data_IF_344083496114
#
_entry.id   IF_344083496114
#
_cell.length_a   1.000
_cell.length_b   1.000
_cell.length_c   1.000
_cell.angle_alpha   90.00
_cell.angle_beta   90.00
_cell.angle_gamma   90.00
#
_symmetry.space_group_name_H-M   'P 1'
#
loop_
_entity.id
_entity.type
_entity.pdbx_description
1 polymer ?
#
# COMPACT_ATOMS: atom_id res chain seq x y z
N UNK A 1 -17.81 8.59 37.44
CA UNK A 1 -17.44 7.53 37.63
C UNK A 1 -18.33 6.66 36.67
N UNK A 2 -17.78 5.98 35.45
CA UNK A 2 -17.59 4.67 34.95
C UNK A 2 -18.60 4.04 34.63
N UNK A 3 -18.71 3.84 33.16
CA UNK A 3 -18.95 2.56 32.80
C UNK A 3 -18.09 3.23 30.82
N UNK A 4 -16.76 3.34 30.74
CA UNK A 4 -16.62 3.10 29.40
C UNK A 4 -15.83 2.24 29.72
N UNK A 5 -16.42 0.74 29.34
CA UNK A 5 -15.98 -0.26 29.18
C UNK A 5 -16.33 -1.26 27.61
N UNK A 6 -15.44 -1.22 26.52
CA UNK A 6 -15.91 -1.85 25.31
C UNK A 6 -16.54 -1.67 24.12
N UNK A 7 -16.46 -0.66 23.89
CA UNK A 7 -16.38 -0.46 21.86
C UNK A 7 -15.48 -1.13 21.34
N UNK A 8 -15.18 -2.46 20.98
CA UNK A 8 -14.22 -2.86 20.48
C UNK A 8 -14.59 -3.79 19.01
N UNK A 9 -14.63 -2.79 17.99
CA UNK A 9 -15.01 -2.92 16.51
C UNK A 9 -14.32 -4.16 16.53
N UNK A 10 -15.48 -4.86 15.27
CA UNK A 10 -14.99 -6.19 14.80
C UNK A 10 -13.40 -5.92 14.48
N UNK A 11 -12.86 -5.13 13.90
CA UNK A 11 -11.56 -4.84 13.76
C UNK A 11 -10.59 -5.10 14.68
N UNK A 12 -11.04 -4.56 16.02
CA UNK A 12 -9.99 -4.94 16.96
C UNK A 12 -10.47 -6.56 17.92
N UNK A 13 -10.60 -7.19 17.23
CA UNK A 13 -10.93 -8.71 17.74
C UNK A 13 -9.84 -9.04 16.81
N UNK A 14 -9.49 -9.09 15.52
CA UNK A 14 -8.74 -9.48 14.86
C UNK A 14 -7.37 -9.21 15.30
N UNK A 15 -7.40 -8.09 15.47
CA UNK A 15 -5.27 -7.46 15.85
C UNK A 15 -5.15 -7.97 17.09
N UNK A 16 -5.95 -8.58 17.88
CA UNK A 16 -5.45 -8.51 19.56
C UNK A 16 -4.02 -9.55 19.66
N UNK A 17 -3.15 -8.92 20.31
CA UNK A 17 -1.97 -9.52 20.25
C UNK A 17 -2.12 -10.18 21.03
N UNK A 18 -2.72 -10.98 22.24
CA UNK A 18 -2.31 -12.26 23.42
C UNK A 18 -2.55 -13.45 22.21
N UNK A 19 -3.49 -13.49 21.27
CA UNK A 19 -3.16 -14.74 20.46
C UNK A 19 -1.68 -15.05 19.53
N UNK A 20 -0.93 -14.02 19.29
CA UNK A 20 0.65 -14.43 18.63
C UNK A 20 1.55 -15.28 19.42
N UNK A 21 1.78 -14.85 20.91
CA UNK A 21 2.39 -15.37 22.09
C UNK A 21 2.12 -16.78 22.00
N UNK A 22 0.93 -17.41 21.51
CA UNK A 22 0.38 -18.83 21.79
C UNK A 22 1.33 -19.62 20.62
N UNK A 23 1.12 -18.86 19.40
CA UNK A 23 1.84 -19.70 18.28
C UNK A 23 3.30 -20.02 18.01
N UNK A 24 4.19 -18.11 18.76
CA UNK A 24 5.60 -18.65 18.73
C UNK A 24 6.20 -19.69 19.59
N UNK A 25 5.29 -20.12 19.95
CA UNK A 25 5.49 -21.63 21.09
C UNK A 25 6.00 -22.83 21.01
N UNK A 26 5.07 -23.30 19.97
CA UNK A 26 4.36 -24.42 19.09
C UNK A 26 5.70 -24.77 17.82
N UNK A 27 6.03 -23.54 17.14
CA UNK A 27 7.29 -23.54 16.00
C UNK A 27 8.99 -23.76 16.76
N UNK A 28 8.80 -23.09 18.23
CA UNK A 28 10.11 -23.54 19.03
C UNK A 28 10.20 -25.15 19.29
N UNK A 29 9.68 -25.98 18.86
CA UNK A 29 10.08 -27.45 19.39
C UNK A 29 10.31 -28.34 18.22
N UNK A 30 10.73 -27.67 16.85
CA UNK A 30 11.17 -28.71 15.91
C UNK A 30 12.55 -27.99 15.19
N UNK A 31 13.23 -27.82 15.29
CA UNK A 31 14.26 -26.85 15.39
C UNK A 31 15.53 -27.69 16.01
N UNK A 32 16.02 -28.66 15.63
CA UNK A 32 17.78 -29.30 16.29
C UNK A 32 17.80 -30.11 15.32
N UNK A 33 19.06 -29.81 14.60
CA UNK A 33 20.29 -30.25 12.99
C UNK A 33 19.57 -30.83 12.58
N UNK A 34 20.47 -30.22 10.85
CA UNK A 34 21.48 -31.04 10.26
C UNK A 34 22.34 -29.94 9.93
N UNK A 35 23.65 -30.48 9.87
CA UNK A 35 25.34 -30.07 9.68
C UNK A 35 25.10 -29.44 8.27
N UNK A 36 25.85 -29.02 7.73
CA UNK A 36 26.59 -28.67 6.95
C UNK A 36 27.56 -29.14 6.09
N UNK A 37 26.81 -29.89 4.67
CA UNK A 37 27.93 -30.54 3.94
C UNK A 37 27.89 -29.59 2.45
N UNK A 38 28.28 -30.07 1.74
CA UNK A 38 29.74 -29.20 0.44
C UNK A 38 28.41 -29.13 -1.12
N UNK A 39 28.31 -28.31 -1.44
CA UNK A 39 28.01 -27.47 -2.72
C UNK A 39 28.47 -29.08 -3.66
N UNK A 40 27.79 -29.37 -4.32
CA UNK A 40 27.54 -30.25 -5.91
C UNK A 40 27.00 -31.09 -6.37
N UNK A 41 25.51 -31.32 -5.83
CA UNK A 41 24.52 -31.50 -6.38
C UNK A 41 23.15 -30.91 -7.11
N UNK A 42 23.50 -30.07 -8.21
CA UNK A 42 22.58 -29.42 -9.02
C UNK A 42 22.36 -30.34 -10.01
N UNK A 43 22.79 -31.31 -10.71
CA UNK A 43 22.99 -31.75 -11.69
C UNK A 43 21.69 -32.58 -11.64
N UNK A 44 21.68 -33.12 -10.66
CA UNK A 44 19.79 -34.03 -10.93
C UNK A 44 18.86 -33.09 -10.46
N UNK A 45 18.70 -32.35 -10.33
CA UNK A 45 17.51 -31.11 -10.04
C UNK A 45 16.37 -31.35 -10.58
N UNK A 46 15.35 -32.19 -10.22
CA UNK A 46 14.04 -32.46 -11.25
C UNK A 46 13.71 -31.28 -11.93
N UNK A 47 14.00 -31.01 -12.58
CA UNK A 47 13.36 -29.54 -13.98
C UNK A 47 12.24 -29.89 -13.90
N UNK A 48 11.21 -29.11 -13.28
CA UNK A 48 10.03 -28.63 -13.26
C UNK A 48 9.36 -28.12 -14.42
N UNK A 49 9.02 -28.78 -15.42
CA UNK A 49 9.17 -28.55 -17.02
C UNK A 49 7.38 -27.71 -16.77
N UNK A 50 6.78 -27.36 -16.21
CA UNK A 50 5.75 -26.77 -15.93
C UNK A 50 5.47 -25.57 -14.94
N UNK A 51 5.23 -24.37 -15.55
CA UNK A 51 5.34 -23.23 -14.29
C UNK A 51 3.69 -23.48 -13.70
N UNK A 52 4.25 -24.09 -11.85
CA UNK A 52 2.81 -24.36 -11.45
C UNK A 52 2.21 -22.86 -11.33
N UNK A 53 0.69 -23.01 -11.89
CA UNK A 53 -0.48 -21.64 -11.68
C UNK A 53 -0.14 -21.44 -10.01
N UNK A 54 0.26 -20.01 -10.13
CA UNK A 54 0.38 -19.85 -8.47
C UNK A 54 -1.31 -19.98 -7.68
N UNK A 55 -1.38 -20.75 -6.64
CA UNK A 55 -2.38 -20.71 -5.81
C UNK A 55 -2.93 -19.83 -4.94
N UNK A 56 -3.63 -18.89 -5.41
CA UNK A 56 -4.01 -17.79 -4.00
C UNK A 56 -5.23 -18.07 -3.52
N UNK A 57 -4.99 -17.34 -2.48
CA UNK A 57 -6.15 -17.39 -0.92
C UNK A 57 -6.99 -17.49 -1.70
N UNK A 58 -8.10 -18.18 -1.17
CA UNK A 58 -9.49 -17.76 -1.43
C UNK A 58 -10.12 -16.56 -0.95
N UNK A 59 -10.71 -15.75 -2.06
CA UNK A 59 -11.19 -13.97 -2.23
C UNK A 59 -12.44 -14.40 -1.34
N UNK A 60 -12.86 -13.99 -0.09
CA UNK A 60 -14.25 -13.77 0.62
C UNK A 60 -14.39 -12.41 1.31
N UNK A 61 -15.75 -12.69 1.69
CA UNK A 61 -16.39 -10.89 2.25
C UNK A 61 -17.22 -11.70 3.19
N UNK A 62 -16.88 -10.17 4.29
CA UNK A 62 -18.11 -10.12 5.07
C UNK A 62 -18.88 -8.80 5.13
N UNK A 63 -19.94 -8.47 5.80
CA UNK A 63 -20.79 -7.24 5.84
C UNK A 63 -21.46 -6.96 7.18
N UNK A 64 -20.93 -5.86 7.64
CA UNK A 64 -21.14 -5.14 9.04
C UNK A 64 -21.39 -3.64 9.28
N UNK A 65 -22.40 -2.99 9.32
CA UNK A 65 -22.95 -1.82 9.41
C UNK A 65 -23.03 -1.30 7.91
N UNK A 66 -23.15 -1.63 7.25
CA UNK A 66 -23.12 -1.06 6.07
C UNK A 66 -21.91 -0.81 5.50
N UNK A 67 -20.74 -1.90 5.50
CA UNK A 67 -19.82 -1.70 5.06
C UNK A 67 -19.32 -3.50 4.63
N UNK A 68 -18.73 -3.06 3.31
CA UNK A 68 -18.15 -4.79 2.74
C UNK A 68 -17.03 -4.96 3.06
N UNK A 69 -16.46 -5.66 3.44
CA UNK A 69 -14.79 -6.29 3.83
C UNK A 69 -14.11 -7.35 2.57
N UNK A 70 -12.56 -6.83 2.11
CA UNK A 70 -13.04 -8.36 1.31
C UNK A 70 -11.76 -8.80 2.41
N UNK A 71 -11.20 -9.95 2.19
CA UNK A 71 -10.64 -11.15 2.79
C UNK A 71 -9.85 -11.95 1.94
N UNK A 72 -8.80 -12.46 2.39
CA UNK A 72 -7.93 -13.56 1.73
C UNK A 72 -8.08 -14.79 2.59
N UNK A 73 -9.29 -15.86 2.46
CA UNK A 73 -9.23 -16.86 3.18
C UNK A 73 -8.88 -16.80 5.02
N UNK A 74 -8.74 -15.73 5.48
CA UNK A 74 -8.68 -14.87 7.01
C UNK A 74 -9.81 -14.32 7.51
N UNK A 75 -9.45 -13.61 8.83
CA UNK A 75 -10.06 -13.08 9.26
C UNK A 75 -9.44 -11.62 9.19
N UNK A 76 -7.99 -11.47 8.70
CA UNK A 76 -7.67 -10.13 8.40
C UNK A 76 -8.55 -9.61 7.14
N UNK A 77 -8.61 -7.95 6.63
CA UNK A 77 -9.27 -7.10 6.53
C UNK A 77 -7.92 -6.43 5.36
N UNK A 78 -8.47 -7.21 3.92
CA UNK A 78 -7.57 -6.75 2.90
C UNK A 78 -8.12 -5.42 2.19
N UNK A 79 -9.23 -5.00 2.28
CA UNK A 79 -9.95 -4.00 1.66
C UNK A 79 -11.49 -3.55 2.15
N UNK A 80 -12.13 -2.40 2.47
CA UNK A 80 -13.45 -1.92 2.53
C UNK A 80 -13.59 -0.80 1.20
N UNK A 81 -15.29 -0.79 1.23
CA UNK A 81 -16.11 -0.76 1.24
C UNK A 81 -17.50 -0.04 1.44
N UNK A 82 -17.67 1.09 2.02
CA UNK A 82 -18.95 1.85 2.23
C UNK A 82 -20.23 1.55 1.29
N UNK A 83 -21.14 0.68 1.56
CA UNK A 83 -21.95 0.35 0.30
C UNK A 83 -23.33 2.14 -0.02
N UNK A 84 -22.94 2.72 0.67
CA UNK A 84 -23.84 3.76 0.73
C UNK A 84 -23.29 4.65 -0.15
N UNK A 85 -21.58 4.74 -0.10
CA UNK A 85 -20.52 5.66 -0.58
C UNK A 85 -19.49 5.28 -0.83
N UNK A 86 -19.65 4.07 -2.39
CA UNK A 86 -18.76 3.08 -2.77
C UNK A 86 -17.06 3.66 -3.14
N UNK A 87 -17.45 5.14 -3.50
CA UNK A 87 -15.97 6.31 -3.99
C UNK A 87 -15.53 6.32 -2.93
N UNK A 88 -16.16 6.52 -1.40
CA UNK A 88 -15.25 6.91 -0.76
C UNK A 88 -14.17 5.92 0.14
N UNK A 89 -13.24 6.54 0.21
CA UNK A 89 -12.23 5.36 0.70
C UNK A 89 -12.44 4.89 2.75
N UNK A 90 -12.77 3.73 2.52
CA UNK A 90 -13.25 3.54 4.18
C UNK A 90 -12.01 3.59 5.05
N UNK A 91 -11.03 2.78 4.69
CA UNK A 91 -10.04 2.42 5.52
C UNK A 91 -9.01 3.94 5.53
N UNK A 92 -8.44 4.01 6.80
CA UNK A 92 -7.72 5.11 7.36
C UNK A 92 -6.19 5.10 6.53
N UNK A 93 -5.57 4.03 6.37
CA UNK A 93 -4.43 4.08 5.61
C UNK A 93 -4.33 4.30 4.03
N UNK A 94 -5.77 3.90 3.63
CA UNK A 94 -6.19 4.03 2.37
C UNK A 94 -6.14 5.24 2.17
N UNK A 95 -6.67 5.87 2.67
CA UNK A 95 -7.04 7.28 2.57
C UNK A 95 -5.62 7.73 2.78
N UNK A 96 -4.37 7.88 3.92
CA UNK A 96 -2.78 8.41 3.81
C UNK A 96 -1.92 7.90 2.57
N UNK A 97 -2.48 7.19 1.86
CA UNK A 97 -1.77 6.44 0.69
C UNK A 97 -2.28 7.50 -0.38
N UNK A 98 -3.17 8.70 -0.16
CA UNK A 98 -3.35 9.50 -1.11
C UNK A 98 -2.64 10.72 -0.41
N UNK A 99 -1.58 10.42 0.45
CA UNK A 99 -0.63 11.96 0.69
C UNK A 99 0.38 12.60 -0.13
N UNK A 100 0.44 11.75 -1.38
CA UNK A 100 1.16 12.47 -2.58
C UNK A 100 0.24 13.66 -3.13
N UNK A 101 -1.21 13.77 -2.94
CA UNK A 101 -1.37 14.91 -3.16
C UNK A 101 -1.39 16.24 -2.69
N UNK A 102 -0.21 16.20 -1.65
CA UNK A 102 0.35 17.07 -0.69
C UNK A 102 1.27 17.79 -1.60
N UNK A 103 1.88 17.03 -2.81
CA UNK A 103 3.21 17.11 -3.09
C UNK A 103 2.55 17.67 -4.92
N UNK A 104 1.94 17.14 -5.06
CA UNK A 104 1.83 17.28 -6.97
C UNK A 104 0.30 17.71 -7.17
N UNK A 105 0.24 18.20 -8.10
CA UNK A 105 -0.79 18.06 -9.40
C UNK A 105 -1.49 16.99 -9.70
N UNK A 106 -2.92 16.66 -9.82
CA UNK A 106 -3.08 15.32 -10.80
C UNK A 106 -1.97 15.06 -11.87
N UNK A 107 -1.42 13.75 -11.41
CA UNK A 107 -0.65 13.82 -12.53
C UNK A 107 -1.79 13.19 -14.02
N UNK A 108 -0.66 12.96 -15.68
CA UNK A 108 -1.84 12.52 -16.25
C UNK A 108 -2.05 10.78 -16.06
N UNK A 109 -1.05 10.02 -15.52
CA UNK A 109 -1.10 8.71 -15.11
C UNK A 109 -0.80 8.54 -13.29
N UNK A 110 -1.53 7.47 -13.11
CA UNK A 110 -1.29 7.24 -12.07
C UNK A 110 -1.56 5.38 -11.93
N UNK A 111 -0.62 4.84 -11.48
CA UNK A 111 -1.03 3.44 -11.14
C UNK A 111 -0.60 2.85 -9.42
N UNK A 112 -1.43 1.99 -9.44
CA UNK A 112 -1.38 0.99 -8.26
C UNK A 112 -0.73 -0.48 -8.58
N UNK A 113 0.10 -0.47 -7.62
CA UNK A 113 0.56 -1.81 -7.52
C UNK A 113 -0.19 -2.75 -6.66
N UNK A 114 -0.62 -3.93 -6.82
CA UNK A 114 -2.06 -4.22 -6.10
C UNK A 114 -3.60 -4.03 -5.61
N UNK A 115 -4.50 -4.77 -6.13
CA UNK A 115 -5.96 -3.88 -6.66
C UNK A 115 -6.45 -3.95 -5.23
N UNK A 116 -6.38 -5.11 -4.38
CA UNK A 116 -7.40 -5.05 -3.14
C UNK A 116 -9.21 -4.73 -2.97
N UNK A 117 -10.07 -4.28 -2.50
CA UNK A 117 -11.31 -3.66 -2.65
C UNK A 117 -11.00 -2.41 -4.15
N UNK A 118 -10.32 -2.20 -4.58
CA UNK A 118 -10.16 -1.26 -5.31
C UNK A 118 -10.69 -0.08 -4.97
N UNK A 119 -9.98 0.50 -3.48
CA UNK A 119 -10.96 2.15 -2.98
C UNK A 119 -9.63 2.93 -3.60
N UNK A 120 -8.53 2.69 -3.58
CA UNK A 120 -7.70 3.76 -4.04
C UNK A 120 -7.28 3.74 -6.02
N UNK A 121 -7.95 2.72 -6.45
CA UNK A 121 -8.01 3.07 -8.15
C UNK A 121 -9.41 3.53 -8.29
N UNK A 122 -10.46 2.92 -8.15
CA UNK A 122 -11.85 3.52 -7.81
C UNK A 122 -11.73 4.94 -7.74
N UNK A 123 -11.25 5.48 -6.57
CA UNK A 123 -11.79 6.75 -6.15
C UNK A 123 -11.03 7.80 -7.06
N UNK A 124 -9.37 7.45 -7.52
CA UNK A 124 -8.50 8.12 -8.38
C UNK A 124 -9.64 8.19 -9.97
N UNK A 125 -10.02 7.11 -10.35
CA UNK A 125 -10.93 7.66 -11.58
C UNK A 125 -12.33 8.59 -11.64
N UNK A 126 -12.79 8.08 -10.32
CA UNK A 126 -14.03 9.11 -9.99
C UNK A 126 -13.46 10.54 -9.35
N UNK A 127 -12.66 10.92 -9.27
CA UNK A 127 -12.27 12.23 -8.81
C UNK A 127 -11.18 12.88 -9.40
N UNK A 128 -9.94 12.37 -9.62
CA UNK A 128 -9.13 12.59 -10.42
C UNK A 128 -8.91 13.08 -12.13
N UNK A 129 -9.93 13.63 -12.63
CA UNK A 129 -10.09 13.06 -13.76
C UNK A 129 -9.47 13.63 -15.14
N UNK A 130 -8.43 14.38 -14.56
CA UNK A 130 -7.27 14.53 -15.69
C UNK A 130 -6.34 13.24 -15.36
N UNK A 131 -6.61 12.34 -14.69
CA UNK A 131 -5.31 11.18 -14.54
C UNK A 131 -5.76 9.89 -15.48
N UNK A 132 -5.25 9.42 -16.04
CA UNK A 132 -5.40 8.05 -16.53
C UNK A 132 -5.16 6.91 -15.17
N UNK A 133 -5.31 6.24 -14.78
CA UNK A 133 -5.84 5.22 -13.91
C UNK A 133 -5.31 4.24 -14.07
N UNK A 134 -4.46 3.44 -13.29
CA UNK A 134 -4.44 1.75 -13.55
C UNK A 134 -3.94 0.96 -12.49
N UNK A 135 -4.43 -0.36 -12.57
CA UNK A 135 -4.12 -0.67 -11.33
C UNK A 135 -3.17 -2.31 -11.85
N UNK A 136 -2.46 -2.55 -11.14
CA UNK A 136 -1.92 -4.24 -11.48
C UNK A 136 -2.38 -4.83 -10.56
N UNK A 137 -2.74 -6.20 -10.83
CA UNK A 137 -3.39 -7.23 -9.94
C UNK A 137 -3.01 -8.72 -10.37
N UNK A 138 -1.94 -9.33 -9.77
CA UNK A 138 -1.52 -10.72 -9.52
C UNK A 138 -2.69 -11.44 -9.63
N UNK A 139 -3.90 -11.86 -8.61
CA UNK A 139 -4.98 -12.49 -8.50
C UNK A 139 -6.05 -12.31 -9.50
N UNK A 140 -6.31 -13.20 -10.51
CA UNK A 140 -7.95 -12.66 -11.13
C UNK A 140 -9.16 -12.61 -10.44
N UNK A 141 -8.79 -13.49 -9.21
CA UNK A 141 -10.30 -13.62 -8.52
C UNK A 141 -10.44 -12.05 -7.59
N UNK A 142 -9.40 -11.28 -7.52
CA UNK A 142 -10.05 -10.19 -6.49
C UNK A 142 -10.03 -9.38 -7.48
N UNK A 143 -9.48 -9.10 -9.07
CA UNK A 143 -9.89 -8.57 -10.10
C UNK A 143 -11.70 -8.60 -10.46
N UNK A 144 -11.80 -9.88 -10.27
CA UNK A 144 -13.58 -10.05 -9.93
C UNK A 144 -13.97 -9.81 -8.88
N UNK A 145 -13.80 -10.05 -8.35
CA UNK A 145 -14.19 -9.09 -6.68
C UNK A 145 -14.35 -7.76 -7.00
N UNK A 146 -13.35 -7.19 -7.22
CA UNK A 146 -13.16 -5.53 -7.69
C UNK A 146 -14.32 -5.28 -8.46
N UNK A 147 -14.52 -5.74 -9.55
CA UNK A 147 -15.94 -5.30 -10.16
C UNK A 147 -17.18 -5.82 -9.79
N UNK A 148 -17.36 -6.84 -9.24
CA UNK A 148 -18.65 -7.57 -9.00
C UNK A 148 -19.23 -6.99 -7.40
N UNK A 149 -18.21 -7.23 -6.21
CA UNK A 149 -18.43 -6.68 -5.50
C UNK A 149 -18.22 -5.41 -4.64
N UNK A 150 -17.21 -4.58 -5.39
CA UNK A 150 -16.58 -3.40 -5.06
C UNK A 150 -16.73 -2.54 -5.86
N UNK A 151 -17.71 -2.16 -6.62
CA UNK A 151 -18.06 -1.40 -7.55
C UNK A 151 -16.71 -0.52 -8.20
N UNK A 152 -15.97 -1.34 -8.88
CA UNK A 152 -15.00 -1.06 -9.52
C UNK A 152 -15.64 -1.15 -10.92
N UNK A 153 -15.58 0.34 -12.19
CA UNK A 153 -16.52 0.05 -13.00
C UNK A 153 -15.68 -0.22 -14.66
N UNK A 154 -15.52 -1.18 -14.93
CA UNK A 154 -15.63 -1.94 -16.31
C UNK A 154 -13.56 -1.01 -16.83
N UNK A 155 -12.98 -1.60 -17.76
CA UNK A 155 -12.18 -0.55 -18.30
C UNK A 155 -12.59 0.51 -19.76
N UNK A 156 -12.03 1.89 -19.50
CA UNK A 156 -12.60 2.63 -20.30
C UNK A 156 -11.04 3.77 -20.70
N UNK A 157 -11.34 4.88 -21.25
CA UNK A 157 -9.90 5.65 -21.75
C UNK A 157 -9.32 6.00 -20.85
N UNK A 158 -9.98 5.95 -19.60
CA UNK A 158 -8.73 6.16 -18.51
C UNK A 158 -8.48 5.24 -17.55
N UNK A 159 -9.29 4.12 -17.11
CA UNK A 159 -9.18 2.85 -16.32
C UNK A 159 -8.72 1.65 -17.01
N UNK A 160 -7.64 1.24 -17.14
CA UNK A 160 -6.83 0.01 -16.76
C UNK A 160 -6.78 -0.99 -16.22
N UNK A 161 -7.44 -2.44 -15.91
CA UNK A 161 -6.45 -3.34 -14.92
C UNK A 161 -6.08 -3.94 -15.49
N UNK A 162 -4.25 -4.02 -15.19
CA UNK A 162 -3.84 -5.08 -15.65
C UNK A 162 -3.49 -6.63 -14.63
N UNK A 163 -4.34 -7.33 -14.62
CA UNK A 163 -3.71 -9.24 -14.46
C UNK A 163 -2.68 -9.61 -14.81
N UNK A 164 -1.23 -9.33 -14.13
CA UNK A 164 -0.05 -9.39 -14.17
C UNK A 164 0.98 -9.16 -13.34
N UNK A 165 2.04 -9.90 -12.89
CA UNK A 165 2.81 -9.43 -11.48
C UNK A 165 3.18 -8.12 -11.98
N UNK A 166 3.76 -7.46 -10.42
CA UNK A 166 3.83 -6.06 -10.42
C UNK A 166 5.58 -5.70 -10.86
N UNK A 167 6.40 -7.02 -10.52
CA UNK A 167 8.08 -7.04 -10.93
C UNK A 167 7.66 -6.91 -12.25
N UNK A 168 7.55 -7.70 -13.26
CA UNK A 168 7.02 -7.36 -14.30
C UNK A 168 6.45 -6.43 -15.23
N UNK A 169 5.61 -5.48 -14.56
CA UNK A 169 5.35 -4.41 -14.94
C UNK A 169 5.83 -3.00 -14.61
N UNK A 170 6.97 -2.73 -13.54
CA UNK A 170 7.73 -1.87 -13.26
C UNK A 170 9.12 -2.29 -13.94
N UNK A 171 9.42 -3.55 -14.26
CA UNK A 171 10.61 -3.64 -15.81
C UNK A 171 10.50 -3.58 -16.64
N UNK A 172 9.57 -3.53 -17.25
CA UNK A 172 8.63 -3.13 -18.70
C UNK A 172 9.63 -1.77 -19.00
N UNK A 173 10.32 -1.06 -19.53
CA UNK A 173 10.46 -0.10 -20.10
C UNK A 173 9.89 0.92 -20.51
N UNK A 174 8.84 -0.01 -21.18
CA UNK A 174 7.36 0.77 -21.94
C UNK A 174 6.61 2.08 -20.74
N UNK A 175 6.71 1.94 -19.58
CA UNK A 175 6.75 2.35 -18.18
C UNK A 175 7.62 3.11 -17.42
N UNK A 176 8.78 2.89 -17.97
CA UNK A 176 9.80 4.25 -17.29
C UNK A 176 9.36 5.80 -17.77
N UNK A 177 9.86 6.52 -16.78
CA UNK A 177 9.49 8.13 -16.54
C UNK A 177 8.15 8.31 -17.06
N UNK A 178 6.89 7.62 -17.03
CA UNK A 178 5.97 7.90 -17.08
C UNK A 178 4.72 8.07 -16.18
N UNK A 179 5.30 7.42 -15.04
CA UNK A 179 4.24 7.59 -13.82
C UNK A 179 4.48 8.47 -13.24
N UNK A 180 3.27 9.69 -12.25
CA UNK A 180 3.31 10.61 -11.56
C UNK A 180 3.25 10.44 -10.14
N UNK A 181 2.30 9.31 -10.29
CA UNK A 181 1.99 8.94 -8.58
C UNK A 181 1.75 7.04 -8.91
N UNK A 182 2.92 6.58 -8.14
CA UNK A 182 2.72 5.32 -7.83
C UNK A 182 2.47 4.75 -6.58
N UNK A 183 1.40 4.06 -6.26
CA UNK A 183 0.73 3.44 -5.02
C UNK A 183 1.23 2.03 -4.91
N UNK A 184 2.03 1.71 -4.10
CA UNK A 184 2.30 -0.01 -3.62
C UNK A 184 1.76 -0.64 -2.14
N UNK A 185 0.63 -1.51 -2.55
CA UNK A 185 -0.38 -1.81 -1.74
C UNK A 185 -0.34 -3.60 -1.71
N UNK A 186 0.77 -4.29 -1.98
CA UNK A 186 0.68 -5.70 -2.43
C UNK A 186 0.90 -6.63 -1.47
N UNK A 187 0.31 -7.01 -0.81
CA UNK A 187 0.43 -7.95 0.33
C UNK A 187 0.06 -9.40 -0.22
N UNK A 188 0.83 -10.68 1.01
CA UNK A 188 0.17 -11.53 1.07
C UNK A 188 -1.44 -11.89 1.75
N UNK A 189 -1.75 -13.41 1.56
CA UNK A 189 -2.99 -13.47 1.80
C UNK A 189 -2.77 -13.53 3.66
N UNK A 190 -1.55 -13.68 4.05
CA UNK A 190 -1.28 -13.68 5.26
C UNK A 190 -1.43 -12.12 6.71
N UNK A 191 -1.22 -11.02 5.34
CA UNK A 191 -1.21 -9.85 6.12
C UNK A 191 0.23 -9.58 6.55
N UNK A 192 1.08 -10.11 6.46
CA UNK A 192 2.41 -10.09 6.91
C UNK A 192 3.75 -9.21 6.86
N UNK A 193 3.46 -8.35 5.35
CA UNK A 193 4.24 -7.91 4.67
C UNK A 193 4.01 -7.49 3.05
N UNK A 194 4.91 -6.23 2.81
CA UNK A 194 5.06 -6.50 1.34
C UNK A 194 5.43 -7.61 0.89
N UNK A 195 5.04 -7.93 -0.29
CA UNK A 195 5.78 -9.51 -0.70
C UNK A 195 6.82 -9.00 -1.90
N UNK A 196 6.61 -7.92 -2.24
CA UNK A 196 7.79 -6.96 -3.06
C UNK A 196 8.29 -5.73 -2.03
N UNK A 197 10.06 -5.81 -1.76
CA UNK A 197 10.07 -5.19 -0.53
C UNK A 197 11.72 -5.21 -0.87
N UNK A 198 12.03 -5.91 -1.92
CA UNK A 198 13.73 -5.26 -2.56
C UNK A 198 14.08 -4.15 -3.25
N UNK A 199 15.57 -3.84 -2.16
CA UNK A 199 16.04 -2.07 -3.17
C UNK A 199 16.16 -2.62 -4.73
N UNK A 200 15.66 -3.48 -5.74
CA UNK A 200 15.76 -3.92 -6.84
C UNK A 200 14.24 -3.11 -7.49
N UNK A 201 13.25 -3.58 -6.56
CA UNK A 201 12.03 -3.76 -6.99
C UNK A 201 11.74 -2.65 -6.71
N UNK A 202 12.16 -1.38 -5.34
CA UNK A 202 12.26 -0.11 -4.99
C UNK A 202 13.22 0.86 -6.26
N UNK A 203 13.99 0.66 -6.18
CA UNK A 203 14.27 0.88 -8.28
C UNK A 203 13.82 1.48 -9.22
N UNK A 204 13.66 0.05 -9.69
CA UNK A 204 12.59 -0.11 -10.67
C UNK A 204 10.84 0.46 -10.58
N UNK A 205 10.11 0.89 -9.53
CA UNK A 205 9.52 1.37 -9.59
C UNK A 205 10.24 2.92 -9.51
N UNK A 206 11.11 3.41 -8.77
CA UNK A 206 11.49 4.62 -9.43
C UNK A 206 11.86 5.13 -10.33
N UNK A 207 12.35 3.89 -11.27
CA UNK A 207 12.75 4.38 -12.92
C UNK A 207 11.20 4.39 -13.70
N UNK A 208 10.33 4.18 -12.93
CA UNK A 208 8.86 4.41 -13.58
C UNK A 208 8.21 5.73 -13.71
N UNK A 209 9.19 6.63 -12.36
CA UNK A 209 8.62 7.50 -12.20
C UNK A 209 8.55 8.78 -13.21
N UNK A 210 8.08 9.86 -13.25
CA UNK A 210 8.39 11.01 -14.22
C UNK A 210 9.51 11.73 -13.25
N UNK A 211 10.56 12.02 -13.99
CA UNK A 211 12.07 12.64 -12.70
C UNK A 211 11.63 13.88 -12.62
N UNK A 212 10.81 15.11 -13.09
CA UNK A 212 9.94 16.41 -12.34
C UNK A 212 10.09 16.27 -11.15
N UNK A 213 8.88 15.23 -10.88
CA UNK A 213 8.04 15.33 -9.61
C UNK A 213 7.03 14.23 -9.17
N UNK A 214 7.86 12.53 -9.84
CA UNK A 214 7.40 11.66 -9.44
C UNK A 214 7.40 11.30 -7.73
N UNK A 215 6.07 10.51 -7.25
CA UNK A 215 5.91 9.98 -6.20
C UNK A 215 5.48 8.71 -5.94
N UNK A 216 5.90 8.06 -4.80
CA UNK A 216 5.65 6.86 -4.45
C UNK A 216 4.76 7.16 -2.99
N UNK A 217 3.78 6.32 -2.84
CA UNK A 217 3.51 5.85 -1.60
C UNK A 217 3.43 4.74 -1.60
N UNK A 218 4.01 3.73 -0.67
CA UNK A 218 3.94 2.27 -0.25
C UNK A 218 3.35 2.23 1.77
N UNK A 219 2.40 1.44 1.24
CA UNK A 219 2.22 0.87 2.67
C UNK A 219 2.80 -0.14 3.13
N UNK A 220 3.04 -0.05 4.48
CA UNK A 220 4.15 -0.99 5.62
C UNK A 220 3.12 -1.14 6.83
N UNK A 221 3.81 -2.29 7.21
CA UNK A 221 3.19 -2.99 8.81
C UNK A 221 4.32 -1.83 9.96
N UNK A 222 3.42 -0.97 10.54
CA UNK A 222 4.80 -0.52 11.29
C UNK A 222 5.08 -1.16 13.35
N UNK A 223 4.60 -2.02 13.45
CA UNK A 223 4.94 -3.09 13.96
C UNK A 223 5.06 -4.22 13.59
N UNK A 224 6.03 -4.36 13.07
CA UNK A 224 6.61 -5.73 12.35
C UNK A 224 7.91 -5.49 11.99
N UNK A 225 8.89 -6.21 12.13
CA UNK A 225 10.19 -6.18 11.84
C UNK A 225 10.57 -6.03 10.31
N UNK A 226 9.84 -6.07 9.51
CA UNK A 226 9.61 -5.15 8.26
C UNK A 226 9.63 -3.89 7.88
N UNK A 227 9.06 -3.09 8.72
CA UNK A 227 9.03 -1.87 9.12
C UNK A 227 10.42 -0.91 8.42
N UNK A 228 11.42 -1.50 9.63
CA UNK A 228 12.94 -0.99 9.79
C UNK A 228 13.52 -1.43 8.00
N UNK A 229 13.60 -2.60 7.99
CA UNK A 229 14.01 -3.25 6.97
C UNK A 229 13.22 -2.44 5.54
N UNK A 230 12.42 -2.10 5.18
CA UNK A 230 11.58 -1.40 4.16
C UNK A 230 12.15 -0.34 4.02
N UNK A 231 11.91 0.60 5.22
CA UNK A 231 12.58 2.34 5.33
C UNK A 231 13.68 1.95 4.86
N UNK A 232 14.72 1.41 5.36
CA UNK A 232 16.58 1.33 4.73
C UNK A 232 16.24 0.95 3.40
N UNK A 233 15.31 0.00 2.42
CA UNK A 233 15.62 -0.52 1.31
C UNK A 233 14.87 0.66 0.33
N UNK A 234 14.18 1.62 0.98
CA UNK A 234 13.38 2.73 0.52
C UNK A 234 14.34 3.93 0.45
N UNK A 235 15.22 4.24 1.42
CA UNK A 235 15.90 4.92 2.16
C UNK A 235 17.08 4.84 0.87
N UNK A 236 17.85 3.73 0.09
CA UNK A 236 18.63 3.11 -0.72
C UNK A 236 18.27 3.26 -1.85
N UNK A 237 17.10 3.18 -2.45
CA UNK A 237 16.70 3.30 -3.66
C UNK A 237 15.84 5.09 -4.13
N UNK A 238 15.42 5.26 -3.17
CA UNK A 238 15.13 7.21 -3.49
C UNK A 238 16.18 7.59 -2.68
N UNK A 239 17.61 7.73 -2.50
CA UNK A 239 18.56 8.44 -2.09
C UNK A 239 18.59 9.10 -0.79
N UNK A 240 18.07 8.60 0.07
CA UNK A 240 17.36 8.95 1.53
C UNK A 240 15.99 10.30 1.52
N UNK A 241 15.58 10.20 0.00
CA UNK A 241 13.95 11.10 0.22
C UNK A 241 12.94 10.32 0.43
N UNK A 242 12.62 9.71 1.74
CA UNK A 242 11.80 9.04 2.38
C UNK A 242 11.08 9.28 3.07
N UNK A 243 10.31 9.77 3.64
CA UNK A 243 9.66 10.29 5.06
C UNK A 243 8.31 8.81 5.08
N UNK A 244 8.14 8.56 6.52
CA UNK A 244 6.77 7.73 6.73
C UNK A 244 5.98 8.24 7.63
N UNK A 245 4.64 8.47 7.72
CA UNK A 245 3.75 9.01 8.50
C UNK A 245 3.63 8.46 9.90
N UNK A 246 2.84 9.04 10.32
CA UNK A 246 2.61 8.11 11.87
C UNK A 246 1.96 7.35 11.45
N UNK A 247 1.86 6.30 12.64
CA UNK A 247 1.06 4.52 12.71
C UNK A 247 -0.29 5.17 13.11
N UNK A 248 -1.07 4.59 11.91
CA UNK A 248 -2.77 4.28 12.20
C UNK A 248 -3.39 3.41 12.69
N UNK A 249 -4.34 3.50 13.15
CA UNK A 249 -5.47 2.80 14.33
C UNK A 249 -4.84 1.29 13.90
N UNK A 250 -5.00 1.05 12.59
CA UNK A 250 -4.30 -0.55 12.05
C UNK A 250 -3.08 -1.10 12.08
N UNK A 251 -2.02 -0.69 12.95
CA UNK A 251 -0.70 -0.33 12.78
C UNK A 251 -0.31 -0.61 11.06
N UNK A 252 -1.10 0.57 10.58
CA UNK A 252 -0.03 0.42 8.68
C UNK A 252 0.72 1.63 9.21
N UNK A 253 1.53 1.76 8.51
CA UNK A 253 2.74 3.37 8.06
C UNK A 253 2.48 3.43 6.81
N UNK A 254 2.79 4.52 6.47
CA UNK A 254 2.54 4.94 4.92
C UNK A 254 3.98 5.70 4.85
N UNK A 255 4.51 5.23 4.06
CA UNK A 255 6.06 5.74 3.57
C UNK A 255 5.71 6.41 1.88
N UNK A 256 6.59 7.50 2.20
CA UNK A 256 6.15 8.50 0.42
C UNK A 256 7.90 8.89 0.63
N UNK A 257 7.92 8.42 -0.98
CA UNK A 257 8.97 8.63 -1.30
C UNK A 257 9.19 9.38 -2.67
N UNK A 258 10.28 10.24 -2.84
CA UNK A 258 10.91 11.29 -3.79
C UNK A 258 11.54 10.86 -5.00
N UNK A 259 11.34 11.01 -6.12
CA UNK A 259 11.88 10.53 -7.06
C UNK A 259 12.68 12.00 -8.00
N UNK A 260 12.08 13.23 -7.54
CA UNK A 260 11.92 14.45 -7.91
C UNK A 260 13.40 15.00 -7.69
N UNK A 261 13.84 16.81 -7.85
CA UNK A 261 14.89 17.07 -6.94
C UNK A 261 14.53 17.03 -5.60
N UNK A 262 15.63 17.56 -4.56
CA UNK A 262 15.16 17.76 -3.09
C UNK A 262 13.84 18.63 -3.24
N UNK A 263 13.33 18.47 -2.51
CA UNK A 263 11.69 19.20 -1.99
C UNK A 263 12.75 20.05 -0.53
N UNK A 264 11.31 21.44 -0.71
CA UNK A 264 11.42 22.16 -0.07
C UNK A 264 10.19 23.15 0.05
N UNK A 265 9.25 23.12 0.81
CA UNK A 265 8.11 23.44 0.74
C UNK A 265 7.58 23.77 2.15
N UNK A 266 6.82 25.14 2.38
CA UNK A 266 6.64 25.42 3.56
C UNK A 266 5.13 25.16 4.04
N UNK A 267 5.09 25.03 5.34
CA UNK A 267 4.20 23.96 6.40
C UNK A 267 2.92 24.89 5.52
N UNK A 268 2.74 25.92 5.47
CA UNK A 268 1.72 27.00 5.25
C UNK A 268 1.14 26.60 3.80
N UNK A 269 2.25 26.62 2.92
CA UNK A 269 1.78 25.92 1.14
C UNK A 269 1.30 24.22 1.52
N UNK A 270 1.89 23.58 2.51
CA UNK A 270 0.51 22.36 2.98
C UNK A 270 -0.07 22.47 3.27
N UNK A 271 -0.77 23.43 4.05
CA UNK A 271 -1.81 23.54 4.78
C UNK A 271 -2.51 24.00 3.66
N UNK A 272 -2.69 24.81 2.68
CA UNK A 272 -3.07 25.40 1.91
C UNK A 272 -3.26 24.08 0.59
N UNK A 273 -2.61 23.84 0.45
CA UNK A 273 -2.92 22.32 -0.25
C UNK A 273 -3.82 21.14 -0.11
N UNK A 274 -4.08 20.84 1.59
CA UNK A 274 -4.50 19.90 2.88
C UNK A 274 -6.44 20.54 3.00
N UNK A 275 -6.22 22.19 2.42
CA UNK A 275 -7.53 22.67 2.69
C UNK A 275 -8.63 21.96 1.14
N UNK A 276 -7.50 22.59 0.47
CA UNK A 276 -8.17 22.18 -1.23
C UNK A 276 -8.81 20.65 -1.21
N UNK A 277 -7.87 19.57 -0.93
CA UNK A 277 -7.90 18.65 -0.50
C UNK A 277 -9.42 18.05 0.23
N UNK A 278 -9.22 18.90 1.45
CA UNK A 278 -10.79 17.90 2.27
C UNK A 278 -12.31 18.31 1.59
N UNK A 279 -11.22 19.90 0.88
CA UNK A 279 -12.87 20.42 0.40
C UNK A 279 -13.61 19.74 -0.74
N UNK A 280 -12.18 19.58 -1.99
CA UNK A 280 -12.51 18.99 -2.94
C UNK A 280 -13.00 17.17 -3.14
N UNK A 281 -11.95 17.04 -2.45
CA UNK A 281 -11.80 15.20 -2.62
C UNK A 281 -12.38 14.70 -1.15
N UNK A 282 -12.68 15.42 0.47
CA UNK A 282 -13.28 14.62 1.49
C UNK A 282 -12.24 13.83 2.31
N UNK A 283 -10.61 13.62 1.99
CA UNK A 283 -9.90 13.28 2.84
C UNK A 283 -9.34 14.41 3.31
N UNK A 284 -8.80 13.73 4.72
CA UNK A 284 -8.00 14.36 5.87
C UNK A 284 -7.03 14.89 5.67
N UNK A 285 -6.63 15.49 5.03
CA UNK A 285 -5.37 16.11 4.44
C UNK A 285 -4.61 16.92 5.48
N UNK A 286 -5.30 17.68 6.24
CA UNK A 286 -4.03 18.44 7.57
C UNK A 286 -4.00 17.49 8.43
N UNK A 287 -4.52 16.15 8.35
CA UNK A 287 -4.10 15.51 9.60
C UNK A 287 -2.78 14.51 9.21
N UNK A 288 -2.42 14.84 7.46
CA UNK A 288 -1.27 14.53 7.17
C UNK A 288 -0.08 15.03 6.96
N UNK A 289 -0.46 16.26 7.10
CA UNK A 289 0.34 17.51 7.29
C UNK A 289 0.94 17.48 8.67
N UNK A 290 0.28 17.83 9.86
CA UNK A 290 0.35 17.32 10.83
C UNK A 290 1.62 15.87 11.42
N UNK A 291 0.96 14.79 10.81
CA UNK A 291 1.98 13.75 11.16
C UNK A 291 3.03 14.09 10.15
N UNK A 292 3.02 14.80 8.90
CA UNK A 292 4.64 14.82 8.37
C UNK A 292 5.22 15.77 9.13
N UNK A 293 4.97 16.99 9.82
CA UNK A 293 5.85 17.71 11.17
C UNK A 293 6.30 16.92 12.07
N UNK A 294 5.76 16.00 12.53
CA UNK A 294 5.90 15.41 14.01
C UNK A 294 6.78 14.15 13.04
N UNK A 295 6.74 13.54 12.22
CA UNK A 295 7.56 12.36 11.74
C UNK A 295 9.64 12.90 11.33
N UNK A 296 8.79 14.63 10.82
CA UNK A 296 10.55 14.83 10.71
C UNK A 296 10.77 15.64 11.79
N UNK A 297 10.33 15.59 13.21
CA UNK A 297 11.12 16.18 14.25
C UNK A 297 11.18 17.97 13.79
N UNK A 298 10.17 18.20 13.05
CA UNK A 298 9.65 19.54 12.84
C UNK A 298 8.58 20.42 13.40
N UNK A 299 8.25 20.33 14.75
CA UNK A 299 6.83 20.48 15.37
C UNK A 299 7.51 21.85 15.62
N UNK A 300 8.31 22.90 15.06
CA UNK A 300 8.81 24.34 15.27
C UNK A 300 9.11 24.39 13.84
N UNK A 301 9.45 24.18 12.74
CA UNK A 301 10.00 24.16 11.42
C UNK A 301 8.92 25.13 10.39
N UNK A 302 9.21 25.99 9.76
CA UNK A 302 8.49 26.64 8.76
C UNK A 302 7.99 26.58 7.23
N UNK A 303 9.66 25.39 7.10
CA UNK A 303 9.17 24.42 6.16
C UNK A 303 9.38 22.98 6.44
N UNK A 304 8.92 22.15 5.29
CA UNK A 304 9.50 20.90 5.19
C UNK A 304 10.71 20.18 3.79
N UNK A 305 11.95 19.77 4.32
CA UNK A 305 12.53 19.66 3.10
C UNK A 305 12.82 17.97 2.96
N UNK A 306 13.18 17.57 1.81
CA UNK A 306 13.82 16.21 1.88
C UNK A 306 14.32 16.34 0.52
#
# INVERSE_FOLDING_TARGET
MTQLIRRASAEARAFGSKRQAKLDKQDKKQGKRFKRERDDDLDDAPRIDVPRKPRFAPVTFSEEDGVRFLHFGTEWVQGAMRLKKPNHIELEYAQQMMAWLLFIETPKRIVQLGLGSAALTKFAHAFLKRAKVEAVELNPSVVIAARTMFELPNDDARLTVHEQDAWDFVTDRSNHGTIGALQIDVYDATARGPVLDSVAFYRACRACLTAPAGVVTVNLFGDHPSFVRNMKRLNEAFDGRVIALPEVHDGNRIAIAFAGPALDVTYAQLEKRAKLIEKELKLPAREWVKGLSISAGAENATSFSI
#
